data_IF_514410008903
#
_entry.id   IF_514410008903
#
_cell.length_a   1.000
_cell.length_b   1.000
_cell.length_c   1.000
_cell.angle_alpha   90.00
_cell.angle_beta   90.00
_cell.angle_gamma   90.00
#
_symmetry.space_group_name_H-M   'P 1'
#
loop_
_entity.id
_entity.type
_entity.pdbx_description
1 polymer ?
#
# COMPACT_ATOMS: atom_id res chain seq x y z
N UNK A 1 21.48 -5.31 -16.48
CA UNK A 1 20.71 -5.61 -15.73
C UNK A 1 20.57 -7.18 -16.20
N UNK A 2 20.37 -7.91 -16.72
CA UNK A 2 20.01 -9.04 -17.78
C UNK A 2 21.07 -10.11 -17.50
N UNK A 3 21.64 -9.39 -17.95
CA UNK A 3 23.51 -10.57 -17.85
C UNK A 3 23.90 -10.23 -16.86
N UNK A 4 23.35 -9.26 -15.47
CA UNK A 4 23.84 -9.35 -14.45
C UNK A 4 23.21 -10.92 -13.30
N UNK A 5 22.25 -10.34 -14.20
CA UNK A 5 20.96 -11.85 -13.15
C UNK A 5 21.36 -12.77 -13.59
N UNK A 6 21.79 -13.12 -14.71
CA UNK A 6 22.39 -14.13 -15.45
C UNK A 6 23.33 -15.35 -14.85
N UNK A 7 24.54 -14.07 -14.83
CA UNK A 7 25.40 -14.62 -13.95
C UNK A 7 25.62 -14.93 -12.38
N UNK A 8 24.06 -14.45 -12.07
CA UNK A 8 24.07 -14.64 -10.54
C UNK A 8 22.94 -16.40 -10.91
N UNK A 9 23.13 -16.58 -11.91
CA UNK A 9 22.47 -18.31 -12.05
C UNK A 9 20.27 -17.71 -12.67
N UNK A 10 20.32 -16.69 -12.66
CA UNK A 10 18.62 -16.43 -12.57
C UNK A 10 18.53 -16.58 -13.86
N UNK A 11 18.19 -17.18 -14.60
CA UNK A 11 17.92 -17.62 -16.37
C UNK A 11 16.49 -17.25 -16.78
N UNK A 12 15.78 -17.15 -16.11
CA UNK A 12 14.12 -16.66 -16.60
C UNK A 12 14.12 -14.58 -16.18
N UNK A 13 14.67 -14.36 -16.94
CA UNK A 13 15.08 -12.93 -17.17
C UNK A 13 15.07 -12.14 -18.46
N UNK A 14 14.72 -10.93 -18.66
CA UNK A 14 14.29 -10.16 -19.59
C UNK A 14 14.81 -8.70 -19.13
N UNK A 15 14.95 -8.13 -20.68
CA UNK A 15 15.38 -6.46 -20.05
C UNK A 15 14.19 -6.06 -20.96
N UNK A 16 13.95 -4.42 -20.58
CA UNK A 16 13.51 -3.68 -21.39
C UNK A 16 13.88 -2.94 -22.83
N UNK A 17 13.13 -3.12 -23.65
CA UNK A 17 14.05 -2.43 -25.20
C UNK A 17 14.63 -0.71 -24.45
N UNK A 18 15.30 -0.19 -24.88
CA UNK A 18 15.80 1.11 -24.53
C UNK A 18 15.51 1.53 -23.15
N UNK A 19 15.62 1.06 -22.06
CA UNK A 19 15.62 1.40 -21.24
C UNK A 19 14.46 2.16 -20.52
N UNK A 20 14.41 2.54 -18.99
CA UNK A 20 13.80 3.14 -18.53
C UNK A 20 13.63 4.57 -19.08
N UNK A 21 12.58 5.69 -19.87
CA UNK A 21 12.34 6.85 -19.95
C UNK A 21 11.51 7.92 -18.82
N UNK A 22 11.47 8.93 -19.02
CA UNK A 22 10.17 9.61 -18.22
C UNK A 22 9.20 9.85 -18.79
N UNK A 23 9.01 9.64 -19.97
CA UNK A 23 7.95 9.68 -21.05
C UNK A 23 7.53 8.34 -21.33
N UNK A 24 7.49 6.87 -20.50
CA UNK A 24 7.51 5.87 -20.30
C UNK A 24 5.68 5.26 -20.73
N UNK A 25 5.47 6.31 -21.08
CA UNK A 25 3.47 5.88 -21.64
C UNK A 25 3.64 4.90 -22.80
N UNK A 26 4.70 4.88 -23.36
CA UNK A 26 4.25 4.25 -25.10
C UNK A 26 5.47 2.61 -24.65
N UNK A 27 4.18 1.97 -23.97
CA UNK A 27 5.32 0.56 -23.99
C UNK A 27 4.88 -0.63 -24.76
N UNK A 28 4.79 -0.24 -26.30
CA UNK A 28 4.12 -1.13 -26.95
C UNK A 28 4.63 -2.26 -27.34
N UNK A 29 6.26 -2.40 -26.51
CA UNK A 29 6.79 -3.84 -26.82
C UNK A 29 6.23 -4.58 -25.66
N UNK A 30 5.74 -3.87 -24.15
CA UNK A 30 4.85 -4.75 -23.35
C UNK A 30 3.58 -5.38 -24.05
N UNK A 31 2.98 -4.24 -24.54
CA UNK A 31 1.27 -4.76 -25.07
C UNK A 31 1.91 -5.52 -26.19
N UNK A 32 2.77 -5.68 -27.33
CA UNK A 32 2.71 -6.41 -28.33
C UNK A 32 3.17 -8.69 -27.40
N UNK A 33 3.66 -8.19 -26.25
CA UNK A 33 3.91 -9.34 -25.66
C UNK A 33 3.14 -9.94 -24.33
N UNK A 34 2.04 -9.49 -24.05
CA UNK A 34 1.39 -9.34 -23.12
C UNK A 34 0.61 -10.52 -22.49
N UNK A 35 0.43 -11.46 -23.39
CA UNK A 35 -0.16 -12.99 -23.71
C UNK A 35 1.02 -13.48 -23.15
N UNK A 36 2.39 -13.16 -22.66
CA UNK A 36 3.68 -14.13 -22.38
C UNK A 36 3.81 -13.90 -20.44
N UNK A 37 2.85 -12.74 -20.08
CA UNK A 37 2.72 -13.01 -18.87
C UNK A 37 1.53 -13.05 -17.83
N UNK A 38 0.25 -13.22 -18.93
CA UNK A 38 -1.04 -14.15 -18.35
C UNK A 38 -0.71 -15.43 -17.52
N UNK A 39 -0.19 -15.92 -17.52
CA UNK A 39 -0.04 -17.00 -17.10
C UNK A 39 1.06 -17.31 -15.84
N UNK A 40 1.81 -16.23 -15.36
CA UNK A 40 2.54 -15.64 -14.71
C UNK A 40 2.51 -15.67 -13.21
N UNK A 41 2.38 -16.21 -12.10
CA UNK A 41 1.91 -15.76 -10.49
C UNK A 41 3.13 -15.29 -10.20
N UNK A 42 3.98 -15.11 -10.77
CA UNK A 42 4.86 -14.01 -10.61
C UNK A 42 5.77 -13.38 -11.30
N UNK A 43 5.87 -12.23 -10.89
CA UNK A 43 6.46 -10.85 -12.22
C UNK A 43 7.54 -10.31 -11.03
N UNK A 44 8.58 -10.38 -10.70
CA UNK A 44 9.59 -9.50 -10.36
C UNK A 44 10.19 -8.43 -10.82
N UNK A 45 10.03 -7.31 -10.40
CA UNK A 45 10.31 -6.20 -11.26
C UNK A 45 11.73 -5.63 -10.65
N UNK A 46 12.88 -6.32 -11.59
CA UNK A 46 14.18 -5.27 -11.16
C UNK A 46 14.59 -4.16 -12.09
N UNK A 47 13.96 -2.95 -11.51
CA UNK A 47 14.71 -1.59 -12.55
C UNK A 47 15.23 -0.83 -11.70
N UNK A 48 15.68 -0.01 -12.56
CA UNK A 48 16.47 1.06 -11.68
C UNK A 48 15.97 1.88 -10.81
N UNK A 49 16.70 2.02 -9.81
CA UNK A 49 15.97 2.86 -7.77
C UNK A 49 15.77 4.59 -8.47
N UNK A 50 16.14 4.89 -9.90
CA UNK A 50 15.91 6.52 -10.50
C UNK A 50 14.37 6.64 -10.40
N UNK A 51 14.53 8.06 -10.78
CA UNK A 51 12.99 8.50 -11.24
C UNK A 51 12.11 7.67 -12.61
N UNK A 52 13.61 7.57 -13.20
CA UNK A 52 12.67 6.71 -14.54
C UNK A 52 12.73 5.52 -14.58
N UNK A 53 12.53 4.31 -13.42
CA UNK A 53 12.92 3.68 -13.38
C UNK A 53 12.08 3.34 -12.16
N UNK A 54 11.40 4.21 -11.66
CA UNK A 54 9.92 4.09 -10.66
C UNK A 54 8.78 4.39 -11.81
N UNK A 55 9.06 5.25 -12.52
CA UNK A 55 7.86 5.37 -13.74
C UNK A 55 7.60 4.03 -14.41
N UNK A 56 8.34 3.68 -14.48
CA UNK A 56 8.47 2.25 -15.56
C UNK A 56 8.19 1.13 -14.41
N UNK A 57 8.21 1.35 -13.25
CA UNK A 57 7.71 0.61 -12.25
C UNK A 57 5.96 0.39 -12.60
N UNK A 58 6.01 1.34 -12.09
CA UNK A 58 4.74 2.22 -12.17
C UNK A 58 3.56 1.61 -12.91
N UNK A 59 4.11 1.48 -14.77
CA UNK A 59 3.15 1.67 -15.63
C UNK A 59 3.47 0.05 -15.59
N UNK A 60 4.56 -0.82 -15.14
CA UNK A 60 4.27 -2.41 -15.41
C UNK A 60 3.35 -2.98 -14.47
N UNK A 61 3.32 -2.21 -13.20
CA UNK A 61 2.10 -2.82 -12.32
C UNK A 61 1.20 -2.28 -12.61
N UNK A 62 0.32 -1.42 -13.54
CA UNK A 62 -0.37 -0.89 -13.92
C UNK A 62 -1.10 -1.80 -15.37
N UNK A 63 -0.30 -2.05 -15.84
CA UNK A 63 -0.46 -3.21 -16.81
C UNK A 63 -0.67 -4.54 -16.66
N UNK A 64 0.21 -5.36 -15.69
CA UNK A 64 0.52 -6.74 -15.45
C UNK A 64 -0.53 -7.28 -14.11
N UNK A 65 -0.88 -5.94 -13.49
CA UNK A 65 -1.75 -6.21 -11.95
C UNK A 65 -0.98 -6.09 -10.85
N UNK A 66 -1.17 -5.64 -10.18
CA UNK A 66 -0.18 -5.76 -8.83
C UNK A 66 0.14 -6.98 -8.27
N UNK A 67 -1.07 -7.92 -8.00
CA UNK A 67 -1.21 -8.98 -7.26
C UNK A 67 -0.35 -10.19 -7.84
N UNK A 68 0.28 -10.08 -9.11
CA UNK A 68 1.76 -11.06 -9.19
C UNK A 68 2.80 -9.94 -9.39
N UNK A 69 3.03 -8.22 -9.30
CA UNK A 69 4.14 -7.80 -9.84
C UNK A 69 4.71 -7.98 -8.01
N UNK A 70 6.32 -8.19 -7.81
CA UNK A 70 7.33 -8.00 -6.55
C UNK A 70 7.96 -7.73 -7.20
N UNK A 71 8.33 -6.52 -6.03
CA UNK A 71 9.60 -5.25 -5.88
C UNK A 71 10.79 -5.99 -5.05
N UNK A 72 12.09 -6.07 -6.24
CA UNK A 72 13.53 -5.64 -5.48
C UNK A 72 13.92 -4.26 -4.83
N UNK A 73 14.43 -4.34 -3.75
CA UNK A 73 15.20 -3.53 -3.01
C UNK A 73 16.67 -4.03 -3.31
N UNK A 74 17.49 -3.12 -4.04
CA UNK A 74 19.13 -3.47 -3.87
C UNK A 74 19.81 -2.62 -2.81
N UNK A 75 19.40 -2.36 -1.59
CA UNK A 75 19.66 -1.94 -0.43
C UNK A 75 20.56 -0.94 -0.86
N UNK A 76 20.36 0.39 -1.41
CA UNK A 76 20.69 1.56 -2.32
C UNK A 76 21.70 1.33 -3.23
N UNK A 77 22.01 0.37 -3.84
CA UNK A 77 22.65 0.25 -5.01
C UNK A 77 21.58 0.54 -6.02
N UNK A 78 22.10 1.48 -7.07
CA UNK A 78 21.28 1.56 -8.34
C UNK A 78 20.33 1.09 -8.89
N UNK A 79 21.08 -0.32 -9.23
CA UNK A 79 20.30 -1.56 -9.66
C UNK A 79 21.49 -2.45 -10.12
N UNK A 80 20.44 -3.86 -10.32
CA UNK A 80 21.48 -5.34 -10.50
C UNK A 80 22.64 -5.58 -10.73
N UNK A 81 23.34 -4.47 -11.63
CA UNK A 81 24.53 -5.07 -12.18
C UNK A 81 25.77 -4.14 -10.71
N UNK A 82 25.10 -3.09 -10.09
CA UNK A 82 26.20 -2.31 -9.19
C UNK A 82 26.03 -3.33 -8.09
N UNK A 83 24.84 -3.62 -7.63
CA UNK A 83 24.65 -4.69 -6.29
C UNK A 83 25.46 -5.90 -6.66
N UNK A 84 25.54 -6.30 -8.11
CA UNK A 84 26.18 -7.76 -8.01
C UNK A 84 28.19 -7.79 -7.90
N UNK A 85 28.46 -6.40 -8.41
CA UNK A 85 29.75 -5.85 -8.90
C UNK A 85 30.19 -5.71 -7.01
N UNK A 86 29.51 -5.16 -6.27
CA UNK A 86 29.85 -4.59 -4.58
C UNK A 86 29.71 -6.05 -3.76
N UNK A 87 28.62 -6.58 -3.71
CA UNK A 87 28.55 -7.94 -3.02
C UNK A 87 28.17 -9.60 -3.60
N UNK A 88 28.51 -9.58 -4.71
CA UNK A 88 28.62 -10.49 -5.59
C UNK A 88 27.28 -11.47 -6.14
N UNK A 89 27.36 -12.24 -7.31
CA UNK A 89 26.20 -12.97 -7.70
C UNK A 89 25.26 -14.22 -6.71
N UNK A 90 26.03 -14.50 -5.41
CA UNK A 90 25.05 -15.15 -4.65
C UNK A 90 24.34 -14.40 -3.54
N UNK A 91 24.63 -13.40 -3.55
CA UNK A 91 24.00 -12.10 -2.40
C UNK A 91 22.99 -11.58 -3.39
N UNK A 92 23.22 -11.21 -4.91
CA UNK A 92 22.20 -10.70 -5.71
C UNK A 92 21.11 -11.81 -6.12
N UNK A 93 21.53 -13.24 -6.16
CA UNK A 93 20.23 -13.93 -5.93
C UNK A 93 19.26 -14.46 -5.05
N UNK A 94 19.98 -13.66 -3.44
CA UNK A 94 18.91 -13.77 -2.57
C UNK A 94 18.47 -12.55 -1.97
N UNK A 95 18.55 -11.48 -3.06
CA UNK A 95 17.91 -10.12 -2.68
C UNK A 95 16.84 -10.42 -3.65
N UNK A 96 17.10 -11.44 -4.55
CA UNK A 96 16.09 -11.41 -6.21
C UNK A 96 15.08 -12.20 -5.76
N UNK A 97 15.36 -13.42 -5.02
CA UNK A 97 14.29 -14.55 -4.31
C UNK A 97 13.81 -13.72 -3.34
N UNK A 98 14.61 -12.99 -2.35
CA UNK A 98 13.60 -11.93 -1.26
C UNK A 98 12.38 -11.09 -2.26
N UNK A 99 12.55 -10.81 -3.08
CA UNK A 99 11.18 -10.05 -3.74
C UNK A 99 10.31 -10.06 -3.02
N UNK A 100 9.38 -8.84 -2.95
CA UNK A 100 8.86 -8.50 -1.45
C UNK A 100 7.09 -8.34 -2.35
N UNK A 101 5.99 -8.64 -2.14
CA UNK A 101 4.54 -8.27 -3.46
C UNK A 101 4.02 -7.28 -3.21
N UNK A 102 4.01 -6.22 -4.33
CA UNK A 102 3.36 -5.32 -4.22
C UNK A 102 2.24 -4.83 -3.69
N UNK A 103 1.97 -4.11 -2.67
CA UNK A 103 0.81 -4.02 -1.49
C UNK A 103 -0.17 -3.45 -2.60
N UNK A 104 -1.40 -4.60 -2.20
CA UNK A 104 -2.51 -4.07 -2.75
C UNK A 104 -3.14 -2.96 -1.65
N UNK A 105 -3.83 -2.23 -2.66
CA UNK A 105 -4.62 -0.96 -2.33
C UNK A 105 -6.03 -2.04 -0.74
N UNK A 106 -5.97 -1.34 0.24
CA UNK A 106 -7.43 -2.05 0.42
C UNK A 106 -7.27 -3.15 1.17
N UNK A 107 -6.13 -4.31 0.82
CA UNK A 107 -5.49 -5.44 1.31
C UNK A 107 -4.14 -5.12 2.54
N UNK A 108 -4.49 -5.30 3.89
CA UNK A 108 -3.39 -5.22 5.09
C UNK A 108 -3.02 -6.81 5.50
N UNK A 109 -2.22 -7.10 5.29
CA UNK A 109 -1.82 -8.21 6.48
C UNK A 109 -1.79 -8.28 7.68
N UNK A 110 -1.62 -9.53 8.51
CA UNK A 110 -2.02 -9.47 9.36
C UNK A 110 -0.75 -8.71 10.51
N UNK A 111 0.61 -9.13 10.03
CA UNK A 111 1.77 -8.14 10.03
C UNK A 111 1.62 -6.64 10.46
N UNK A 112 0.72 -6.11 9.19
CA UNK A 112 0.48 -4.89 9.05
C UNK A 112 -0.52 -4.13 10.24
N UNK A 113 -0.83 -5.15 10.37
CA UNK A 113 -2.52 -4.79 11.63
C UNK A 113 -1.65 -4.74 12.96
N UNK A 114 -0.56 -5.67 13.02
CA UNK A 114 0.05 -6.66 14.37
C UNK A 114 -0.25 -4.69 15.27
N UNK A 115 0.59 -4.15 15.34
CA UNK A 115 0.48 -2.77 16.31
C UNK A 115 -0.69 -2.16 16.98
N UNK A 116 -2.02 -2.33 15.81
CA UNK A 116 -3.32 -1.60 15.38
C UNK A 116 -3.93 -2.63 17.06
N UNK A 117 -3.78 -4.34 16.62
CA UNK A 117 -4.65 -5.08 17.27
C UNK A 117 -3.58 -5.53 19.00
N UNK A 118 -2.68 -5.00 19.27
CA UNK A 118 -1.68 -5.27 20.39
C UNK A 118 -2.40 -4.05 20.93
N UNK A 119 -2.57 -2.69 21.06
CA UNK A 119 -3.03 -1.55 21.19
C UNK A 119 -4.47 -1.85 21.25
N UNK A 120 -5.39 -2.32 20.89
CA UNK A 120 -6.87 -2.80 20.75
C UNK A 120 -6.73 -4.11 22.06
N UNK A 121 -5.52 -4.81 22.03
CA UNK A 121 -5.85 -5.58 23.37
C UNK A 121 -5.51 -5.52 24.28
N UNK A 122 -4.18 -4.33 24.15
CA UNK A 122 -3.89 -3.90 25.55
C UNK A 122 -5.32 -2.43 26.23
N UNK A 123 -5.79 -1.49 25.73
CA UNK A 123 -6.04 -0.48 25.38
C UNK A 123 -7.50 -0.54 25.39
N UNK A 124 -8.52 -1.87 24.91
CA UNK A 124 -9.49 -1.73 24.37
C UNK A 124 -9.86 -0.52 23.03
N UNK A 125 -11.05 -0.56 23.00
CA UNK A 125 -11.89 0.89 22.18
C UNK A 125 -11.11 2.10 22.57
N UNK A 126 -11.02 2.79 21.56
CA UNK A 126 -10.24 4.16 22.10
C UNK A 126 -11.71 5.17 22.24
N UNK A 127 -11.73 5.61 23.46
CA UNK A 127 -13.08 5.91 23.73
C UNK A 127 -13.79 7.47 22.42
N UNK A 128 -14.99 7.46 21.81
CA UNK A 128 -15.55 7.91 21.18
C UNK A 128 -15.29 9.55 21.45
N UNK A 129 -15.93 10.36 20.89
CA UNK A 129 -15.92 11.75 20.84
C UNK A 129 -17.62 11.97 22.46
N UNK A 130 -17.54 12.84 23.28
CA UNK A 130 -18.03 13.09 24.55
C UNK A 130 -18.45 14.43 24.00
N UNK A 131 -20.23 14.30 23.93
CA UNK A 131 -20.80 15.49 24.31
C UNK A 131 -20.93 16.56 25.68
N UNK A 132 -20.20 15.82 26.59
CA UNK A 132 -20.70 16.43 28.09
C UNK A 132 -21.47 15.96 29.32
N UNK A 133 -22.64 15.32 28.36
CA UNK A 133 -23.96 14.66 29.13
C UNK A 133 -23.54 13.50 29.78
N UNK A 134 -22.95 13.72 30.98
CA UNK A 134 -22.66 12.43 32.12
C UNK A 134 -23.35 11.25 31.62
N UNK A 135 -24.72 10.97 31.74
CA UNK A 135 -25.14 9.85 31.52
C UNK A 135 -25.82 9.44 30.49
N UNK A 136 -25.82 10.42 29.37
CA UNK A 136 -25.40 10.19 27.73
C UNK A 136 -24.61 9.44 27.33
N UNK A 137 -23.22 9.83 27.73
CA UNK A 137 -21.39 9.83 27.43
C UNK A 137 -21.09 8.08 27.85
N UNK A 138 -21.97 7.97 28.88
CA UNK A 138 -21.47 6.96 29.56
C UNK A 138 -22.19 5.23 28.75
N UNK A 139 -23.14 5.70 27.72
CA UNK A 139 -24.28 4.84 27.01
C UNK A 139 -23.51 4.90 25.53
N UNK A 140 -23.34 6.29 25.06
CA UNK A 140 -23.35 6.44 23.68
C UNK A 140 -22.04 7.50 23.84
N UNK A 141 -21.43 7.26 22.48
CA UNK A 141 -20.24 7.63 22.21
C UNK A 141 -20.13 7.99 20.74
N UNK A 142 -19.63 8.94 19.86
CA UNK A 142 -19.46 9.31 18.51
C UNK A 142 -18.11 8.99 18.31
N UNK A 143 -17.76 8.66 16.85
CA UNK A 143 -16.57 8.89 16.02
C UNK A 143 -16.72 9.55 14.77
N UNK A 144 -15.31 9.92 14.01
CA UNK A 144 -15.93 10.64 12.90
C UNK A 144 -16.27 9.73 11.84
N UNK A 145 -16.40 10.31 11.16
CA UNK A 145 -16.88 9.48 9.29
C UNK A 145 -18.18 8.57 10.15
N UNK A 146 -19.09 8.71 10.78
CA UNK A 146 -20.23 8.17 11.30
C UNK A 146 -21.06 8.84 10.76
N UNK A 147 -22.37 8.72 10.74
CA UNK A 147 -23.80 9.12 10.31
C UNK A 147 -24.56 8.68 11.21
N UNK A 148 -25.24 9.89 11.79
CA UNK A 148 -26.25 9.66 13.00
C UNK A 148 -27.67 10.30 12.90
N UNK A 149 -28.52 9.30 12.98
CA UNK A 149 -30.37 9.76 13.03
C UNK A 149 -30.77 9.56 13.93
N UNK A 150 -31.36 10.73 14.25
CA UNK A 150 -32.08 11.43 15.43
C UNK A 150 -33.43 11.09 15.20
N UNK A 151 -34.42 10.23 15.38
CA UNK A 151 -35.64 9.77 15.42
C UNK A 151 -36.56 9.90 16.35
N UNK A 152 -37.86 10.17 16.15
CA UNK A 152 -39.12 10.18 17.68
C UNK A 152 -40.65 10.93 17.19
N UNK A 153 -41.15 11.03 17.97
CA UNK A 153 -41.92 11.83 17.68
C UNK A 153 -41.98 13.05 17.25
N UNK A 154 -42.80 13.77 16.77
CA UNK A 154 -43.20 15.70 16.71
C UNK A 154 -43.21 16.28 17.70
N UNK A 155 -42.67 17.44 18.20
CA UNK A 155 -42.41 18.01 19.37
C UNK A 155 -42.24 17.19 20.23
N UNK A 156 -40.74 15.95 20.43
CA UNK A 156 -40.33 15.30 20.86
C UNK A 156 -38.99 15.78 22.20
N UNK A 157 -38.46 17.46 21.20
CA UNK A 157 -37.17 17.94 21.86
C UNK A 157 -36.43 17.64 20.93
N UNK A 158 -36.13 16.59 19.46
CA UNK A 158 -34.80 15.94 18.94
C UNK A 158 -34.59 17.30 18.31
N UNK A 159 -34.54 18.34 17.75
CA UNK A 159 -34.10 19.45 17.49
C UNK A 159 -32.86 19.64 18.73
N UNK A 160 -33.81 20.05 19.50
CA UNK A 160 -32.88 20.92 21.08
C UNK A 160 -31.89 19.76 21.51
N UNK A 161 -31.88 18.54 21.61
CA UNK A 161 -30.87 17.61 21.94
C UNK A 161 -30.03 17.53 20.94
N UNK A 162 -29.95 17.77 19.50
CA UNK A 162 -28.70 17.60 18.43
C UNK A 162 -28.03 19.41 18.87
N UNK A 163 -28.63 20.30 18.86
CA UNK A 163 -27.86 21.66 19.40
C UNK A 163 -27.40 21.15 20.46
N UNK A 164 -27.65 20.47 21.61
CA UNK A 164 -27.15 20.11 22.74
C UNK A 164 -25.57 19.22 22.28
N UNK A 165 -25.84 18.63 21.48
CA UNK A 165 -24.70 17.74 21.05
C UNK A 165 -23.71 18.34 20.24
N UNK A 166 -24.22 19.53 19.57
CA UNK A 166 -23.29 20.45 18.56
C UNK A 166 -22.92 21.09 19.39
N UNK A 167 -23.41 21.75 20.83
CA UNK A 167 -22.77 22.68 21.53
C UNK A 167 -21.53 21.98 22.43
N UNK A 168 -22.19 20.83 22.87
CA UNK A 168 -20.99 19.83 23.69
C UNK A 168 -19.87 19.26 23.09
N UNK A 169 -20.05 18.89 21.66
CA UNK A 169 -18.83 19.16 20.51
C UNK A 169 -18.08 20.03 20.75
N UNK A 170 -18.54 20.67 20.22
CA UNK A 170 -17.59 22.43 19.96
C UNK A 170 -17.18 22.77 21.46
N UNK A 171 -17.44 22.63 22.38
CA UNK A 171 -16.54 22.92 23.96
C UNK A 171 -15.87 22.10 23.89
N UNK A 172 -15.90 20.54 24.12
CA UNK A 172 -14.78 19.70 24.37
C UNK A 172 -14.06 19.70 23.34
N UNK A 173 -14.15 20.03 22.06
CA UNK A 173 -12.96 19.93 20.47
C UNK A 173 -12.74 20.49 19.58
N UNK A 174 -13.78 21.63 19.97
CA UNK A 174 -13.93 22.91 19.08
C UNK A 174 -12.87 23.88 19.06
#
# INVERSE_FOLDING_TARGET
DALALHEAGIKNVISVPNGATLNSNNLDYLDNCIDYFEDKNKIILAVDADEAGQALRYEFIRRLGAEVCYLVDFNGNKDANDFLLEHGAEELRKVINSAVQVPLEGVSTLRDLEADLLDFVHNGFKPGYQVGLENFDRIFSTYTSQFITVTGIPSSGKSDFVDQMCIGYNRNYG
#
